data_IF_533885305445
#
_entry.id   IF_533885305445
#
_cell.length_a   1.000
_cell.length_b   1.000
_cell.length_c   1.000
_cell.angle_alpha   90.00
_cell.angle_beta   90.00
_cell.angle_gamma   90.00
#
_symmetry.space_group_name_H-M   'P 1'
#
loop_
_entity.id
_entity.type
_entity.pdbx_description
1 polymer ?
#
# COMPACT_ATOMS: atom_id res chain seq x y z
N UNK A 1 1.24 21.21 -11.27
CA UNK A 1 0.90 19.92 -10.61
C UNK A 1 2.42 18.91 -11.09
N UNK A 2 3.54 19.20 -10.20
CA UNK A 2 5.05 19.33 -10.57
C UNK A 2 5.05 18.12 -9.68
N UNK A 3 4.81 17.67 -8.07
CA UNK A 3 5.77 16.56 -6.94
C UNK A 3 4.79 15.08 -7.51
N UNK A 4 3.51 15.17 -7.13
CA UNK A 4 3.00 13.63 -8.18
C UNK A 4 3.40 13.15 -8.79
N UNK A 5 3.59 13.82 -10.33
CA UNK A 5 4.25 13.19 -11.60
C UNK A 5 5.87 12.66 -11.09
N UNK A 6 6.40 13.47 -10.82
CA UNK A 6 7.76 13.59 -10.14
C UNK A 6 7.95 12.21 -9.63
N UNK A 7 7.47 11.89 -8.56
CA UNK A 7 7.37 10.94 -8.01
C UNK A 7 6.82 9.24 -8.61
N UNK A 8 6.21 10.00 -9.87
CA UNK A 8 5.71 8.35 -10.63
C UNK A 8 6.12 8.30 -11.99
N UNK A 9 7.37 9.06 -11.81
CA UNK A 9 7.95 8.79 -13.73
C UNK A 9 6.94 9.37 -15.11
N UNK A 10 6.40 10.47 -14.42
CA UNK A 10 5.52 11.38 -15.60
C UNK A 10 4.13 11.17 -15.19
N UNK A 11 3.76 10.09 -14.70
CA UNK A 11 2.65 9.28 -14.86
C UNK A 11 1.33 10.28 -13.53
N UNK A 12 0.38 10.51 -13.57
CA UNK A 12 -0.36 11.07 -12.77
C UNK A 12 -0.79 9.91 -11.66
N UNK A 13 -0.59 8.48 -12.43
CA UNK A 13 -0.85 6.91 -11.72
C UNK A 13 -0.16 5.85 -12.10
N UNK A 14 0.49 5.33 -11.14
CA UNK A 14 1.41 4.06 -11.14
C UNK A 14 0.14 2.61 -11.17
N UNK A 15 -0.51 2.29 -12.37
CA UNK A 15 -1.40 0.98 -11.31
C UNK A 15 -0.32 -0.19 -11.67
N UNK A 16 0.96 -0.08 -12.00
CA UNK A 16 1.64 -1.61 -11.97
C UNK A 16 1.89 -2.73 -10.89
N UNK A 17 1.50 -3.41 -10.51
CA UNK A 17 1.82 -4.51 -9.23
C UNK A 17 3.43 -4.65 -9.47
N UNK A 18 3.19 -3.71 -7.27
CA UNK A 18 4.87 -3.92 -7.14
C UNK A 18 5.50 -2.42 -7.49
N UNK A 19 4.95 -1.56 -8.06
CA UNK A 19 5.55 -0.05 -8.16
C UNK A 19 4.38 1.10 -8.17
N UNK A 20 3.11 0.16 -7.97
CA UNK A 20 2.20 1.24 -7.61
C UNK A 20 2.04 1.01 -5.91
N UNK A 21 1.49 2.60 -5.96
CA UNK A 21 1.47 3.31 -4.10
C UNK A 21 3.40 3.34 -3.42
N UNK A 22 4.57 3.27 -4.46
CA UNK A 22 5.48 3.40 -4.53
C UNK A 22 5.90 4.53 -5.69
N UNK A 23 6.69 5.89 -4.04
CA UNK A 23 6.63 6.95 -4.73
C UNK A 23 8.51 6.85 -5.01
N UNK A 24 9.47 7.46 -6.22
CA UNK A 24 10.91 7.16 -6.24
C UNK A 24 11.43 8.46 -6.43
N UNK A 25 12.05 9.15 -6.22
CA UNK A 25 13.00 10.23 -6.50
C UNK A 25 13.11 11.06 -5.09
N UNK A 26 14.19 12.30 -5.20
CA UNK A 26 14.39 13.12 -3.61
C UNK A 26 13.31 13.24 -3.17
N UNK A 27 11.85 13.68 -3.63
CA UNK A 27 10.96 14.13 -2.88
C UNK A 27 10.17 12.71 -2.40
N UNK A 28 10.51 11.98 -2.67
CA UNK A 28 9.60 10.79 -2.26
C UNK A 28 10.04 10.56 -1.04
N UNK A 29 11.62 10.46 -0.96
CA UNK A 29 12.50 10.42 -0.21
C UNK A 29 12.08 11.23 1.18
N UNK A 30 12.25 12.08 0.81
CA UNK A 30 11.84 13.24 1.90
C UNK A 30 10.53 13.57 2.43
N UNK A 31 9.60 12.85 1.44
CA UNK A 31 7.78 12.87 2.17
C UNK A 31 8.25 11.47 3.17
N UNK A 32 8.69 10.24 2.60
CA UNK A 32 8.95 9.00 3.70
C UNK A 32 9.71 9.40 5.07
N UNK A 33 11.05 10.26 5.13
CA UNK A 33 11.68 10.48 6.42
C UNK A 33 10.69 11.25 6.99
N UNK A 34 10.17 12.50 6.69
CA UNK A 34 8.64 13.33 7.56
C UNK A 34 7.49 12.73 7.74
N UNK A 35 7.39 11.35 7.49
CA UNK A 35 6.18 10.66 7.57
C UNK A 35 6.89 9.55 8.73
N UNK A 36 8.15 9.33 8.61
CA UNK A 36 9.03 8.33 9.66
C UNK A 36 9.00 9.14 10.93
N UNK A 37 9.51 10.39 10.93
CA UNK A 37 9.70 11.33 11.73
C UNK A 37 8.40 11.68 12.96
N UNK A 38 7.65 11.83 11.96
CA UNK A 38 6.17 11.77 12.51
C UNK A 38 5.70 10.74 13.32
N UNK A 39 5.48 8.92 12.53
CA UNK A 39 5.44 8.79 13.22
C UNK A 39 6.54 8.07 14.29
N UNK A 40 7.58 8.24 14.99
CA UNK A 40 8.07 8.43 15.87
C UNK A 40 7.79 9.43 16.83
N UNK A 41 7.27 10.75 16.62
CA UNK A 41 6.98 11.45 17.37
C UNK A 41 5.57 11.49 18.18
N UNK A 42 4.88 10.63 17.29
CA UNK A 42 3.00 10.25 18.17
C UNK A 42 3.34 9.10 18.71
N UNK A 43 4.68 8.21 18.89
CA UNK A 43 3.97 6.78 18.98
C UNK A 43 3.33 5.98 18.14
N UNK A 44 3.13 6.58 16.86
CA UNK A 44 2.71 5.72 15.51
C UNK A 44 3.44 4.53 14.81
N UNK A 45 4.60 4.13 15.68
CA UNK A 45 5.47 2.99 15.15
C UNK A 45 4.75 1.51 15.90
N UNK A 46 3.36 1.32 15.22
CA UNK A 46 2.47 -0.06 15.64
C UNK A 46 3.45 -1.16 15.66
N UNK A 47 3.63 -1.87 16.58
CA UNK A 47 4.43 -3.16 16.16
C UNK A 47 3.54 -3.86 15.69
N UNK A 48 3.98 -4.49 14.82
CA UNK A 48 2.91 -5.74 13.95
C UNK A 48 2.51 -6.96 14.77
N UNK A 49 1.34 -6.74 14.65
CA UNK A 49 0.27 -7.11 15.45
C UNK A 49 -0.12 -8.80 14.92
N UNK A 50 -0.02 -9.98 15.40
CA UNK A 50 -0.58 -11.07 14.43
C UNK A 50 -2.14 -11.05 14.16
N UNK A 51 -2.00 -10.79 13.32
CA UNK A 51 -3.85 -11.36 12.09
C UNK A 51 -4.55 -12.84 12.89
N UNK A 52 -5.36 -12.41 13.54
CA UNK A 52 -6.36 -13.66 13.76
C UNK A 52 -6.65 -14.39 12.32
N UNK A 53 -6.30 -15.61 12.41
CA UNK A 53 -6.94 -16.26 11.26
C UNK A 53 -7.59 -17.69 11.90
N UNK A 54 -8.33 -17.93 12.98
CA UNK A 54 -8.83 -18.51 13.23
C UNK A 54 -10.02 -18.26 13.40
N UNK A 55 -10.84 -17.44 12.98
CA UNK A 55 -12.10 -16.79 12.10
C UNK A 55 -12.31 -16.80 10.98
N UNK A 56 -11.26 -17.34 9.91
CA UNK A 56 -11.98 -17.13 8.73
C UNK A 56 -12.58 -18.35 8.09
N UNK A 57 -13.79 -18.32 7.77
CA UNK A 57 -14.05 -19.68 7.07
C UNK A 57 -14.73 -19.14 5.54
N UNK A 58 -14.01 -20.20 5.04
CA UNK A 58 -13.88 -20.04 3.61
C UNK A 58 -15.59 -20.05 3.04
N UNK A 59 -15.95 -19.75 2.27
CA UNK A 59 -16.85 -19.56 1.57
C UNK A 59 -17.26 -20.99 1.17
N UNK A 60 -18.47 -21.77 1.42
CA UNK A 60 -18.87 -22.49 0.60
C UNK A 60 -18.77 -23.25 -0.61
N UNK A 61 -18.73 -24.02 -1.05
CA UNK A 61 -18.41 -23.95 -2.67
C UNK A 61 -19.28 -23.86 -3.43
N UNK A 62 -19.72 -22.80 -2.90
CA UNK A 62 -20.86 -21.57 -4.25
C UNK A 62 -20.23 -21.52 -5.29
N UNK A 63 -20.56 -22.50 -6.30
CA UNK A 63 -20.56 -22.93 -7.64
C UNK A 63 -20.40 -21.36 -8.63
N UNK A 64 -20.05 -20.10 -8.24
CA UNK A 64 -19.88 -18.63 -8.70
C UNK A 64 -18.22 -19.04 -9.96
N UNK A 65 -17.39 -19.78 -9.60
CA UNK A 65 -16.42 -19.94 -9.88
C UNK A 65 -16.76 -21.33 -11.26
N UNK A 66 -18.23 -21.61 -11.45
CA UNK A 66 -18.21 -22.67 -12.65
C UNK A 66 -19.32 -21.87 -13.48
N UNK A 67 -19.27 -20.43 -13.13
CA UNK A 67 -19.87 -19.18 -13.75
C UNK A 67 -19.02 -18.96 -15.56
N UNK A 68 -18.00 -19.21 -15.23
CA UNK A 68 -17.07 -18.72 -16.39
C UNK A 68 -15.80 -20.06 -16.45
N UNK A 69 -16.26 -20.84 -16.63
CA UNK A 69 -15.26 -21.87 -16.71
C UNK A 69 -16.06 -22.75 -18.26
#
# INVERSE_FOLDING_TARGET
MSHVRAMRNGRENDPDYGTRMRGTGAYADMMRARFEAACKRYGLQRDRFALRRDLFRPPAKARQGELFG
#
